data_IF_419132519139
#
_entry.id   IF_419132519139
#
_cell.length_a   1.000
_cell.length_b   1.000
_cell.length_c   1.000
_cell.angle_alpha   90.00
_cell.angle_beta   90.00
_cell.angle_gamma   90.00
#
_symmetry.space_group_name_H-M   'P 1'
#
loop_
_entity.id
_entity.type
_entity.pdbx_description
1 polymer ?
#
# COMPACT_ATOMS: atom_id res chain seq x y z
N UNK A 1 -4.87 11.27 -16.37
CA UNK A 1 -4.87 10.49 -15.10
C UNK A 1 -5.64 10.28 -13.34
N UNK A 2 -6.21 9.22 -13.14
CA UNK A 2 -7.02 8.97 -11.92
C UNK A 2 -5.69 8.56 -11.04
N UNK A 3 -6.08 9.05 -9.89
CA UNK A 3 -5.02 9.03 -8.88
C UNK A 3 -5.39 8.88 -7.50
N UNK A 4 -4.83 8.36 -6.48
CA UNK A 4 -6.05 8.15 -5.20
C UNK A 4 -4.28 7.82 -4.18
N UNK A 5 -4.60 8.55 -2.68
CA UNK A 5 -3.04 8.81 -2.12
C UNK A 5 -3.74 8.14 -0.66
N UNK A 6 -3.06 6.90 0.11
CA UNK A 6 -3.43 6.91 1.30
C UNK A 6 -2.06 6.99 2.37
N UNK A 7 -2.33 7.17 3.06
CA UNK A 7 -1.81 8.11 4.60
C UNK A 7 -2.21 6.79 5.53
N UNK A 8 -1.31 5.93 6.41
CA UNK A 8 -1.05 5.14 7.10
C UNK A 8 0.03 5.92 8.41
N UNK A 9 -0.99 5.75 9.92
CA UNK A 9 -0.12 6.25 11.12
C UNK A 9 -0.14 4.80 11.86
N UNK A 10 0.84 4.43 11.46
CA UNK A 10 0.96 3.37 12.79
C UNK A 10 1.60 3.65 14.13
N UNK A 11 1.78 2.40 15.09
CA UNK A 11 2.15 3.17 16.28
C UNK A 11 2.97 2.84 16.53
N UNK A 12 4.26 2.18 15.80
CA UNK A 12 5.65 2.51 16.28
C UNK A 12 6.35 2.12 14.80
N UNK A 13 7.93 2.77 14.59
CA UNK A 13 8.49 3.17 13.36
C UNK A 13 8.35 1.34 13.11
N UNK A 14 8.63 0.63 13.52
CA UNK A 14 8.87 -0.58 13.35
C UNK A 14 7.37 -1.53 12.84
N UNK A 15 6.50 -1.05 13.23
CA UNK A 15 5.37 -1.39 12.68
C UNK A 15 5.09 -1.34 11.10
N UNK A 16 5.53 0.14 11.15
CA UNK A 16 5.21 0.68 9.98
C UNK A 16 6.15 -0.38 8.76
N UNK A 17 7.45 0.11 9.11
CA UNK A 17 8.66 -0.63 8.63
C UNK A 17 8.49 -2.62 8.06
N UNK A 18 7.62 -2.90 8.47
CA UNK A 18 7.03 -4.60 8.73
C UNK A 18 5.89 -4.39 7.74
N UNK A 19 5.28 -3.42 7.60
CA UNK A 19 4.29 -3.18 6.80
C UNK A 19 4.49 -2.89 5.26
N UNK A 20 5.44 -1.69 5.31
CA UNK A 20 6.46 -1.50 4.21
C UNK A 20 6.81 -2.54 3.41
N UNK A 21 7.67 -3.34 4.32
CA UNK A 21 8.56 -4.47 3.90
C UNK A 21 7.53 -5.89 3.01
N UNK A 22 6.51 -5.96 4.21
CA UNK A 22 5.12 -7.02 3.45
C UNK A 22 4.77 -6.63 2.40
N UNK A 23 4.54 -5.33 1.77
CA UNK A 23 4.14 -4.80 0.52
C UNK A 23 5.18 -5.23 -0.78
N UNK A 24 6.02 -4.99 -0.40
CA UNK A 24 7.17 -4.85 -1.30
C UNK A 24 7.09 -5.57 -2.49
N UNK A 25 7.05 -7.13 -2.22
CA UNK A 25 6.92 -8.32 -3.60
C UNK A 25 5.71 -7.75 -4.35
N UNK A 26 4.50 -7.10 -3.58
CA UNK A 26 3.20 -6.77 -4.62
C UNK A 26 3.30 -5.54 -5.42
N UNK A 27 4.23 -4.55 -4.21
CA UNK A 27 4.72 -3.55 -5.11
C UNK A 27 5.08 -3.67 -6.42
N UNK A 28 6.52 -4.81 -6.61
CA UNK A 28 6.67 -5.23 -7.83
C UNK A 28 6.53 -5.49 -8.74
N UNK A 29 5.32 -6.60 -8.51
CA UNK A 29 4.29 -6.97 -9.12
C UNK A 29 3.39 -6.21 -9.80
N UNK A 30 3.32 -5.10 -10.37
CA UNK A 30 3.10 -3.65 -11.02
C UNK A 30 1.60 -4.38 -11.86
N UNK A 31 0.55 -4.01 -11.32
CA UNK A 31 -0.72 -4.30 -11.39
C UNK A 31 -0.86 -3.39 -13.03
N UNK A 32 -1.39 -3.99 -14.04
CA UNK A 32 -1.64 -3.15 -15.54
C UNK A 32 -2.50 -1.86 -15.26
N UNK A 33 -1.85 -1.17 -16.74
CA UNK A 33 -2.23 0.18 -16.40
C UNK A 33 -2.08 0.85 -14.83
N UNK A 34 -1.09 0.51 -14.49
CA UNK A 34 -1.36 1.21 -13.15
C UNK A 34 0.22 1.91 -12.63
N UNK A 35 0.38 2.94 -12.11
CA UNK A 35 1.66 3.01 -11.19
C UNK A 35 1.63 3.68 -9.97
N UNK A 36 2.40 3.25 -8.71
CA UNK A 36 2.80 2.55 -7.66
C UNK A 36 3.60 3.46 -6.83
N UNK A 37 3.50 4.89 -6.05
CA UNK A 37 4.80 4.56 -5.16
C UNK A 37 4.84 4.58 -3.64
N UNK A 38 5.48 4.25 -3.02
CA UNK A 38 5.66 4.48 -1.91
C UNK A 38 6.48 5.29 -0.89
N UNK A 39 6.26 5.41 0.23
CA UNK A 39 7.05 6.55 0.81
C UNK A 39 6.45 5.96 2.44
N UNK A 40 8.15 5.84 2.97
CA UNK A 40 8.02 5.77 4.60
C UNK A 40 8.61 6.88 5.10
N UNK A 41 8.29 7.17 6.06
CA UNK A 41 8.60 8.43 7.18
C UNK A 41 8.37 8.43 8.62
N UNK A 42 9.24 7.49 9.42
CA UNK A 42 9.17 6.92 11.25
C UNK A 42 7.94 6.29 10.88
N UNK A 43 6.59 6.81 11.25
CA UNK A 43 5.67 5.98 12.03
C UNK A 43 4.59 6.37 10.59
N UNK A 44 4.95 6.52 9.40
CA UNK A 44 4.23 7.31 8.32
C UNK A 44 4.18 6.30 7.27
N UNK A 45 3.13 5.67 6.62
CA UNK A 45 3.49 5.07 5.59
C UNK A 45 2.67 5.82 4.46
N UNK A 46 2.60 5.98 3.17
CA UNK A 46 1.87 6.31 2.16
C UNK A 46 2.48 5.89 1.12
N UNK A 47 1.14 5.77 0.40
CA UNK A 47 0.71 4.89 -0.81
C UNK A 47 0.36 5.51 -1.49
N UNK A 48 0.55 6.08 -3.18
CA UNK A 48 -0.19 6.75 -4.06
C UNK A 48 -0.05 5.63 -5.15
N UNK A 49 -1.32 5.65 -5.37
CA UNK A 49 -1.64 4.83 -6.98
C UNK A 49 -2.57 5.84 -8.21
N UNK A 50 -1.70 5.75 -9.13
CA UNK A 50 -1.90 6.24 -10.11
C UNK A 50 -2.33 5.70 -11.54
N UNK A 51 -3.62 5.32 -12.41
CA UNK A 51 -3.86 5.04 -13.29
C UNK A 51 -4.99 5.60 -14.61
N UNK A 52 -4.45 5.16 -15.59
CA UNK A 52 -5.21 5.47 -16.61
C UNK A 52 -6.85 5.60 -16.65
N UNK A 53 -7.39 5.16 -16.09
CA UNK A 53 -9.12 4.90 -15.59
C UNK A 53 -9.50 4.52 -14.03
N UNK A 54 -10.68 4.81 -14.21
CA UNK A 54 -11.29 4.38 -12.80
C UNK A 54 -11.32 2.99 -12.48
N UNK A 55 -11.90 2.12 -13.37
CA UNK A 55 -11.74 0.58 -13.25
C UNK A 55 -10.42 0.36 -12.78
N UNK A 56 -9.34 0.87 -13.39
CA UNK A 56 -7.93 0.12 -12.98
C UNK A 56 -7.38 0.89 -11.55
N UNK A 57 -8.26 2.42 -11.44
CA UNK A 57 -7.81 2.69 -10.27
C UNK A 57 -8.74 2.05 -8.81
N UNK A 58 -9.57 2.00 -9.09
CA UNK A 58 -10.29 1.08 -8.01
C UNK A 58 -9.62 -0.57 -8.00
N UNK A 59 -9.78 -1.33 -8.89
CA UNK A 59 -8.87 -2.32 -8.80
C UNK A 59 -7.56 -2.78 -8.10
N UNK A 60 -6.79 -1.45 -8.37
CA UNK A 60 -5.83 -1.72 -7.52
C UNK A 60 -5.63 -0.91 -6.01
N UNK A 61 -6.62 -0.10 -5.82
CA UNK A 61 -6.90 0.39 -4.67
C UNK A 61 -7.16 -1.16 -3.67
N UNK A 62 -8.48 -1.47 -4.25
CA UNK A 62 -8.59 -2.52 -3.36
C UNK A 62 -7.82 -3.78 -3.25
N UNK A 63 -6.78 -4.26 -4.06
CA UNK A 63 -5.42 -5.16 -4.03
C UNK A 63 -4.88 -4.97 -3.21
N UNK A 64 -4.59 -3.26 -3.24
CA UNK A 64 -3.42 -2.89 -2.00
C UNK A 64 -3.83 -2.84 -0.72
N UNK A 65 -5.26 -2.06 -0.40
CA UNK A 65 -5.81 -2.30 0.84
C UNK A 65 -5.91 -3.70 1.40
N UNK A 66 -6.54 -4.47 0.53
CA UNK A 66 -6.30 -5.79 0.84
C UNK A 66 -5.00 -6.48 1.82
N UNK A 67 -3.95 -5.97 0.57
CA UNK A 67 -2.20 -6.87 1.26
C UNK A 67 -2.26 -6.30 2.78
N UNK A 68 -2.18 -4.53 2.78
CA UNK A 68 -2.22 -3.84 3.69
C UNK A 68 -2.60 -4.45 5.38
N UNK A 69 -4.34 -4.80 5.05
CA UNK A 69 -5.14 -5.26 5.87
C UNK A 69 -4.55 -6.88 6.04
N UNK A 70 -4.10 -7.48 5.19
CA UNK A 70 -3.30 -8.94 5.32
C UNK A 70 -2.15 -8.95 6.46
N UNK A 71 -0.78 -8.42 6.32
CA UNK A 71 -0.11 -7.66 6.43
C UNK A 71 -0.43 -7.12 7.92
N UNK A 72 -1.44 -6.31 8.37
CA UNK A 72 -1.55 -6.06 9.75
C UNK A 72 -2.19 -7.28 10.55
N UNK A 73 -3.32 -7.84 9.86
CA UNK A 73 -3.99 -9.05 10.36
C UNK A 73 -2.82 -9.91 11.05
N UNK A 74 -1.44 -10.90 9.94
CA UNK A 74 -0.52 -11.21 10.69
C UNK A 74 0.02 -10.82 11.57
N UNK A 75 0.44 -9.37 11.98
CA UNK A 75 1.23 -8.63 13.17
C UNK A 75 -0.03 -9.12 14.03
N UNK A 76 -1.00 -8.87 14.11
CA UNK A 76 -1.86 -8.91 15.50
C UNK A 76 -1.75 -10.03 16.11
N UNK A 77 -2.20 -11.29 15.44
CA UNK A 77 -2.33 -12.52 15.52
C UNK A 77 -0.92 -13.33 16.15
N UNK A 78 0.54 -12.65 15.82
CA UNK A 78 1.89 -13.32 16.83
C UNK A 78 2.06 -12.36 18.37
#
# INVERSE_FOLDING_TARGET
MKSAKFVFVFDSEEEAKIVAESLSPEIKHKIPKTDVEVSLSKKKFSLTIEAKDISSLRAACNSYLRWINTALNVKKTV
#
